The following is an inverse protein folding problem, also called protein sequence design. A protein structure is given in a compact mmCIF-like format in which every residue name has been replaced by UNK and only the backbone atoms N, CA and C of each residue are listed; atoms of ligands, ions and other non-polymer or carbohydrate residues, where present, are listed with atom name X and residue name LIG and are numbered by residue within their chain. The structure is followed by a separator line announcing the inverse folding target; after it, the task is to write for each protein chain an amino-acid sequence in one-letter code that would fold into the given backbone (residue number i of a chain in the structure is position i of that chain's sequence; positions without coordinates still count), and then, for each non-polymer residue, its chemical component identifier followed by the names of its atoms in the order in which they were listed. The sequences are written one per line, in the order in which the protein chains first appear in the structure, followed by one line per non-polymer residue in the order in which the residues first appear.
data_IF_918595994001
#
_entry.id   IF_918595994001
#
_cell.length_a   1.000
_cell.length_b   1.000
_cell.length_c   1.000
_cell.angle_alpha   90.00
_cell.angle_beta   90.00
_cell.angle_gamma   90.00
#
_symmetry.space_group_name_H-M   'P 1'
#
loop_
_entity.id
_entity.type
_entity.pdbx_description
1 polymer ?
#
# COMPACT_ATOMS: atom_id res chain seq x y z
N UNK A 1 15.33 14.67 -1.82
CA UNK A 1 14.71 14.36 -2.94
C UNK A 1 13.10 14.71 -2.96
N UNK A 2 12.68 14.91 -4.01
CA UNK A 2 11.02 14.73 -3.98
C UNK A 2 10.20 14.00 -4.07
N UNK A 3 9.72 13.41 -3.40
CA UNK A 3 8.88 11.82 -3.35
C UNK A 3 7.83 12.70 -4.40
N UNK A 4 7.39 12.31 -5.04
CA UNK A 4 6.00 11.70 -5.77
C UNK A 4 4.99 10.93 -5.83
N UNK A 5 4.01 10.99 -5.78
CA UNK A 5 2.74 9.80 -5.65
C UNK A 5 1.67 10.26 -6.85
N UNK A 6 1.76 9.26 -7.64
CA UNK A 6 0.20 8.93 -8.52
C UNK A 6 -1.36 8.68 -7.59
N UNK A 7 -2.21 9.61 -8.40
CA UNK A 7 -3.33 9.92 -7.94
C UNK A 7 -4.73 9.92 -9.27
N UNK A 8 -5.72 9.24 -8.92
CA UNK A 8 -6.65 8.88 -9.80
C UNK A 8 -7.75 10.44 -9.41
N UNK A 9 -8.33 11.05 -10.19
CA UNK A 9 -9.75 11.27 -10.12
C UNK A 9 -10.54 10.83 -9.95
N UNK A 10 -11.57 10.44 -9.08
CA UNK A 10 -12.80 9.82 -8.40
C UNK A 10 -13.95 9.84 -9.34
N UNK A 11 -14.26 11.35 -9.62
CA UNK A 11 -14.87 11.67 -10.84
C UNK A 11 -15.02 11.81 -12.27
N UNK A 12 -13.41 11.62 -13.07
CA UNK A 12 -13.59 11.52 -13.69
C UNK A 12 -11.94 10.54 -15.02
N UNK A 13 -11.60 10.06 -13.71
CA UNK A 13 -10.74 8.94 -13.68
C UNK A 13 -9.28 9.68 -14.33
N UNK A 14 -9.02 10.79 -14.15
CA UNK A 14 -7.97 11.50 -14.76
C UNK A 14 -6.77 11.28 -13.90
N UNK A 15 -5.70 10.79 -14.16
CA UNK A 15 -4.65 10.56 -13.53
C UNK A 15 -3.66 11.97 -13.44
N UNK A 16 -3.03 11.98 -12.22
CA UNK A 16 -2.43 13.54 -12.02
C UNK A 16 -0.70 12.79 -11.08
N UNK A 17 0.29 13.20 -11.34
CA UNK A 17 1.43 13.31 -10.15
C UNK A 17 0.63 14.50 -9.25
N UNK A 18 1.70 14.34 -7.81
CA UNK A 18 1.90 15.30 -6.74
C UNK A 18 2.95 15.01 -6.20
N UNK A 19 3.47 16.24 -5.67
CA UNK A 19 4.54 15.72 -4.57
C UNK A 19 4.28 15.20 -3.32
N UNK A 20 4.21 14.37 -2.18
CA UNK A 20 3.88 13.83 -1.16
C UNK A 20 3.68 14.83 -0.70
N UNK A 21 2.77 14.89 0.43
CA UNK A 21 2.53 16.12 1.19
C UNK A 21 3.29 15.59 2.61
N UNK A 22 3.41 16.48 3.34
CA UNK A 22 3.66 16.05 5.15
C UNK A 22 2.45 14.60 5.43
N UNK A 23 3.13 14.00 5.88
CA UNK A 23 2.08 13.00 7.37
C UNK A 23 1.27 13.83 7.83
N UNK A 24 -0.37 13.44 7.50
CA UNK A 24 -1.55 14.33 8.50
C UNK A 24 -1.94 15.29 7.46
N UNK A 25 -1.56 15.60 6.27
CA UNK A 25 -2.10 16.73 5.40
C UNK A 25 -3.39 16.05 4.55
N UNK A 26 -4.42 17.08 4.49
CA UNK A 26 -5.16 16.84 3.82
C UNK A 26 -5.49 18.18 2.90
N UNK A 27 -5.34 17.48 1.47
CA UNK A 27 -5.60 18.92 0.31
C UNK A 27 -6.73 18.50 -0.12
N UNK A 28 -7.88 19.51 -0.31
CA UNK A 28 -8.89 19.71 -0.92
C UNK A 28 -9.34 20.86 -1.86
N UNK A 29 -9.04 20.35 -3.19
CA UNK A 29 -9.48 21.37 -4.04
C UNK A 29 -10.47 20.52 -5.36
N UNK A 30 -10.35 21.29 -6.48
CA UNK A 30 -10.73 21.27 -7.52
C UNK A 30 -9.90 20.01 -8.70
N UNK A 31 -10.89 19.21 -9.25
CA UNK A 31 -10.12 18.61 -10.38
C UNK A 31 -9.38 19.52 -11.41
N UNK A 32 -8.15 19.64 -12.51
CA UNK A 32 -8.15 20.29 -13.53
C UNK A 32 -8.82 20.00 -14.28
N UNK A 33 -9.65 18.67 -14.89
CA UNK A 33 -10.17 18.54 -15.51
C UNK A 33 -11.58 18.81 -15.87
N UNK A 34 -12.50 18.04 -14.42
CA UNK A 34 -13.56 18.12 -14.31
C UNK A 34 -14.26 18.46 -13.63
N UNK A 35 -13.16 20.16 -12.84
CA UNK A 35 -13.79 20.76 -11.52
C UNK A 35 -14.37 20.49 -10.41
N UNK A 36 -14.50 18.97 -10.01
CA UNK A 36 -15.10 18.27 -9.38
C UNK A 36 -13.95 18.58 -8.15
N UNK A 37 -14.89 18.57 -6.60
CA UNK A 37 -14.00 18.66 -5.21
C UNK A 37 -13.91 17.87 -5.02
N UNK A 38 -12.07 17.44 -4.42
CA UNK A 38 -12.14 16.09 -4.26
C UNK A 38 -10.46 16.65 -2.62
N UNK A 39 -10.95 15.36 -1.92
CA UNK A 39 -9.92 15.16 -1.00
C UNK A 39 -8.38 14.63 -1.56
N UNK A 40 -7.29 15.04 -0.97
CA UNK A 40 -6.51 13.89 -1.08
C UNK A 40 -6.20 13.66 0.50
N UNK A 41 -5.53 12.08 0.79
CA UNK A 41 -5.23 11.86 1.76
C UNK A 41 -4.81 10.85 1.62
N UNK A 42 -3.21 10.64 2.21
CA UNK A 42 -2.62 9.72 2.16
C UNK A 42 -2.66 8.93 0.88
N UNK A 43 -2.34 9.56 -0.06
CA UNK A 43 -2.45 9.07 -1.55
C UNK A 43 -3.47 8.45 -2.26
N UNK A 44 -4.61 8.65 -1.21
CA UNK A 44 -5.57 8.07 -1.52
C UNK A 44 -6.42 9.71 -2.07
N UNK A 45 -7.52 9.69 -3.13
CA UNK A 45 -8.38 10.55 -3.18
C UNK A 45 -10.22 10.45 -3.14
N UNK A 46 -10.63 11.56 -2.41
CA UNK A 46 -11.71 10.70 -1.81
C UNK A 46 -12.94 12.14 -2.49
N UNK A 47 -13.95 11.67 -2.97
CA UNK A 47 -14.71 12.87 -3.79
C UNK A 47 -15.49 13.31 -2.62
N UNK A 48 -15.45 14.72 -2.80
CA UNK A 48 -16.09 15.49 -1.83
C UNK A 48 -17.95 16.46 -3.27
N UNK A 49 -19.07 16.54 -1.91
CA UNK A 49 -19.97 17.47 -2.47
C UNK A 49 -19.30 18.57 -2.73
N UNK A 50 -19.01 19.02 -3.96
CA UNK A 50 -19.04 20.43 -4.53
C UNK A 50 -20.10 21.42 -3.78
N UNK A 51 -21.21 21.56 -3.87
CA UNK A 51 -22.19 22.24 -3.20
C UNK A 51 -22.15 22.59 -1.47
N UNK A 52 -21.97 21.27 -0.77
CA UNK A 52 -21.66 21.75 0.26
C UNK A 52 -20.13 22.20 0.56
N UNK A 53 -19.15 22.37 -0.31
CA UNK A 53 -17.92 22.77 0.14
C UNK A 53 -17.92 23.97 -0.52
N UNK A 54 -18.19 24.30 -1.46
CA UNK A 54 -18.60 26.02 -1.70
C UNK A 54 -19.50 26.57 -1.04
N UNK A 55 -20.74 26.19 -1.06
CA UNK A 55 -21.79 27.12 -0.81
C UNK A 55 -22.40 26.97 0.60
N UNK A 56 -22.19 25.96 1.31
CA UNK A 56 -22.33 25.21 2.77
C UNK A 56 -22.19 26.13 3.86
N UNK A 57 -22.79 26.59 5.16
CA UNK A 57 -22.24 26.48 6.03
C UNK A 57 -20.97 26.18 6.70
N UNK A 58 -20.00 26.79 7.42
CA UNK A 58 -19.01 25.99 8.59
C UNK A 58 -19.01 24.61 8.99
N UNK A 59 -20.37 24.66 9.44
CA UNK A 59 -20.59 23.29 10.01
C UNK A 59 -20.87 22.27 8.75
N UNK A 60 -22.01 22.93 8.50
CA UNK A 60 -22.07 21.90 7.02
C UNK A 60 -21.11 21.13 6.20
N UNK A 61 -19.54 22.03 5.74
CA UNK A 61 -18.68 21.42 5.48
C UNK A 61 -17.92 20.39 6.56
N UNK A 62 -17.72 20.87 7.67
CA UNK A 62 -17.06 20.13 8.60
C UNK A 62 -17.67 18.70 8.62
N UNK A 63 -18.82 18.95 9.04
CA UNK A 63 -19.56 17.49 8.96
C UNK A 63 -19.83 16.37 7.41
N UNK A 64 -19.06 16.82 6.40
CA UNK A 64 -19.23 16.17 5.33
C UNK A 64 -18.03 16.04 5.12
N UNK A 65 -16.97 16.63 5.53
CA UNK A 65 -15.75 16.10 5.30
C UNK A 65 -15.46 15.55 6.18
N UNK A 66 -15.76 15.33 7.38
CA UNK A 66 -16.05 14.06 8.71
C UNK A 66 -16.16 12.95 8.32
N UNK A 67 -17.64 13.31 7.39
CA UNK A 67 -18.10 11.93 7.13
C UNK A 67 -18.22 10.72 6.09
N UNK A 68 -17.48 11.73 5.13
CA UNK A 68 -16.68 11.12 3.77
C UNK A 68 -15.30 10.57 4.51
N UNK A 69 -14.55 10.94 5.64
CA UNK A 69 -13.15 10.17 5.89
C UNK A 69 -13.63 9.12 6.96
N UNK A 70 -14.65 9.13 7.36
CA UNK A 70 -15.12 8.05 8.52
C UNK A 70 -15.45 6.96 7.65
N UNK A 71 -16.27 7.11 6.34
CA UNK A 71 -16.81 5.97 5.47
C UNK A 71 -15.68 5.40 4.76
N UNK A 72 -14.31 6.45 3.93
CA UNK A 72 -13.24 6.09 4.01
C UNK A 72 -12.18 4.71 4.79
N UNK A 73 -12.32 5.43 6.23
CA UNK A 73 -11.66 4.72 7.25
C UNK A 73 -12.22 3.47 7.79
N UNK A 74 -13.14 3.59 8.06
CA UNK A 74 -13.85 2.26 8.15
C UNK A 74 -14.01 0.99 6.77
N UNK A 75 -13.97 1.60 5.63
CA UNK A 75 -13.72 0.29 4.43
C UNK A 75 -12.22 0.17 4.68
N UNK A 76 -11.35 1.46 5.06
CA UNK A 76 -10.12 0.87 5.25
C UNK A 76 -9.56 -0.13 5.98
N UNK A 77 -10.29 0.13 7.07
CA UNK A 77 -10.10 -1.01 8.79
C UNK A 77 -11.02 -2.00 7.99
N UNK A 78 -11.66 -2.11 8.04
CA UNK A 78 -12.58 -3.03 6.94
C UNK A 78 -11.46 -4.36 6.01
N UNK A 79 -10.92 -3.64 5.21
CA UNK A 79 -10.14 -4.05 4.47
C UNK A 79 -8.99 -4.45 5.26
N UNK A 80 -8.48 -3.78 5.63
CA UNK A 80 -7.26 -4.24 6.91
C UNK A 80 -7.44 -6.09 7.73
N UNK A 81 -8.95 -6.42 8.38
CA UNK A 81 -9.10 -6.96 9.10
C UNK A 81 -9.93 -7.89 8.33
N UNK A 82 -10.41 -8.15 7.25
CA UNK A 82 -11.11 -8.69 6.37
C UNK A 82 -10.19 -9.61 5.31
N UNK A 83 -8.78 -9.58 5.66
CA UNK A 83 -7.97 -10.27 4.54
C UNK A 83 -8.20 -11.58 4.25
N UNK A 84 -9.44 -11.94 3.76
CA UNK A 84 -9.09 -13.38 4.22
C UNK A 84 -10.78 -13.57 3.18
N UNK A 85 -11.13 -13.08 2.17
CA UNK A 85 -11.61 -13.33 0.80
C UNK A 85 -11.44 -12.39 -0.29
N UNK A 86 -10.28 -12.95 -1.25
CA UNK A 86 -10.44 -13.12 -2.75
C UNK A 86 -8.87 -14.02 -2.84
N UNK A 87 -9.32 -15.37 -3.05
CA UNK A 87 -8.41 -16.55 -3.87
C UNK A 87 -10.21 -16.83 -4.64
N UNK A 88 -10.15 -16.06 -5.61
CA UNK A 88 -10.65 -16.99 -7.01
C UNK A 88 -11.35 -16.32 -8.10
N UNK A 89 -10.43 -16.83 -9.13
CA UNK A 89 -10.35 -16.21 -10.74
C UNK A 89 -10.63 -14.97 -11.09
N UNK A 90 -9.38 -14.55 -11.96
CA UNK A 90 -9.42 -14.15 -13.22
C UNK A 90 -7.97 -13.95 -14.06
N UNK A 91 -7.93 -15.22 -14.54
CA UNK A 91 -6.38 -15.70 -15.33
C UNK A 91 -6.87 -14.65 -16.58
N UNK A 92 -5.67 -13.55 -16.60
CA UNK A 92 -5.98 -13.31 -18.22
C UNK A 92 -4.11 -12.38 -18.13
N UNK A 93 -3.08 -12.52 -18.48
CA UNK A 93 -1.71 -12.19 -19.44
C UNK A 93 -1.79 -11.02 -20.08
N UNK A 94 -0.12 -10.12 -20.08
CA UNK A 94 0.66 -11.46 -20.52
C UNK A 94 2.02 -9.79 -20.28
N UNK A 95 3.13 -9.97 -20.38
CA UNK A 95 4.35 -9.62 -20.81
C UNK A 95 5.59 -9.65 -19.76
N UNK A 96 6.02 -10.32 -19.67
CA UNK A 96 7.32 -10.49 -18.26
C UNK A 96 8.65 -10.86 -19.76
N UNK A 97 8.95 -9.74 -20.03
CA UNK A 97 10.83 -10.12 -20.92
C UNK A 97 11.27 -10.79 -20.18
N UNK A 98 11.75 -12.28 -21.16
CA UNK A 98 12.91 -13.14 -20.11
C UNK A 98 14.17 -12.59 -19.94
N UNK A 99 14.71 -12.62 -18.81
CA UNK A 99 16.30 -12.65 -18.57
C UNK A 99 16.61 -14.14 -17.70
N UNK A 100 17.28 -14.94 -18.81
CA UNK A 100 17.92 -16.04 -18.17
C UNK A 100 18.74 -15.63 -17.48
N UNK A 101 19.17 -16.43 -16.11
CA UNK A 101 19.77 -16.45 -15.58
C UNK A 101 20.50 -17.95 -14.80
N UNK A 102 21.93 -17.98 -15.39
CA UNK A 102 21.59 -19.61 -15.42
C UNK A 102 22.72 -19.86 -14.23
N UNK A 103 22.45 -19.70 -12.61
CA UNK A 103 22.97 -20.06 -11.47
C UNK A 103 21.71 -20.92 -11.18
N UNK A 104 22.03 -22.54 -11.07
CA UNK A 104 21.39 -23.38 -10.08
C UNK A 104 21.65 -23.24 -9.11
N UNK A 105 20.93 -22.95 -8.37
CA UNK A 105 21.07 -22.72 -6.66
C UNK A 105 20.68 -24.67 -6.20
N UNK A 106 21.93 -24.88 -5.35
CA UNK A 106 21.70 -26.31 -5.09
C UNK A 106 20.71 -25.80 -3.73
N UNK A 107 19.46 -26.00 -3.62
CA UNK A 107 18.70 -26.44 -2.82
C UNK A 107 19.23 -26.90 -1.35
N UNK A 108 19.55 -25.94 -0.30
CA UNK A 108 19.49 -26.39 0.83
C UNK A 108 18.36 -26.65 1.52
N UNK A 109 17.87 -28.06 0.94
CA UNK A 109 16.56 -28.88 1.44
C UNK A 109 15.99 -28.27 3.47
N UNK A 110 15.46 -27.15 3.03
CA UNK A 110 14.58 -26.99 4.37
C UNK A 110 13.26 -27.43 3.56
N UNK A 111 12.71 -29.03 4.01
CA UNK A 111 11.70 -29.27 4.72
C UNK A 111 10.41 -28.19 4.51
N UNK A 112 9.23 -27.49 3.56
CA UNK A 112 8.12 -26.89 3.74
C UNK A 112 7.52 -27.38 4.36
N UNK A 113 7.77 -27.35 6.13
CA UNK A 113 7.22 -27.65 6.84
C UNK A 113 6.05 -26.10 7.45
N UNK A 114 5.05 -26.23 7.04
CA UNK A 114 3.83 -25.72 7.60
C UNK A 114 4.30 -24.14 7.87
N UNK A 115 3.61 -23.27 7.04
CA UNK A 115 3.71 -21.69 7.96
C UNK A 115 2.73 -20.95 8.97
N UNK A 116 2.27 -21.89 9.89
CA UNK A 116 1.54 -21.81 11.03
C UNK A 116 1.77 -22.27 12.02
N UNK A 117 3.03 -22.58 12.57
CA UNK A 117 3.52 -22.72 13.72
C UNK A 117 3.88 -21.99 14.56
N UNK A 118 3.76 -21.74 15.97
CA UNK A 118 4.08 -20.77 16.62
C UNK A 118 5.97 -20.83 16.18
N UNK A 119 6.81 -20.08 16.49
CA UNK A 119 8.35 -19.89 16.87
C UNK A 119 8.73 -20.84 17.89
N UNK A 120 9.03 -22.17 17.13
CA UNK A 120 9.89 -22.89 18.48
C UNK A 120 10.91 -22.26 19.55
N UNK A 121 11.37 -22.52 20.95
CA UNK A 121 12.31 -21.78 21.07
C UNK A 121 13.44 -22.64 20.55
N UNK A 122 13.70 -24.00 20.23
CA UNK A 122 15.01 -24.22 19.42
C UNK A 122 15.13 -23.31 18.36
N UNK A 123 14.35 -23.31 17.45
CA UNK A 123 14.41 -22.02 16.42
C UNK A 123 14.89 -20.43 16.83
N UNK A 124 14.20 -20.44 17.80
CA UNK A 124 15.01 -18.93 18.67
C UNK A 124 16.60 -19.47 18.79
N UNK A 125 17.36 -19.71 19.77
CA UNK A 125 18.56 -20.27 19.87
C UNK A 125 19.31 -20.40 18.61
N UNK A 126 18.48 -21.26 17.31
CA UNK A 126 19.22 -21.26 16.57
C UNK A 126 19.83 -19.96 16.00
N UNK A 127 18.57 -19.21 15.48
CA UNK A 127 18.65 -18.08 14.96
C UNK A 127 19.59 -17.08 15.63
N UNK A 128 19.85 -16.74 16.96
CA UNK A 128 20.81 -16.64 17.97
C UNK A 128 22.06 -16.87 18.08
N UNK A 129 22.29 -18.02 17.74
CA UNK A 129 23.65 -18.23 18.02
C UNK A 129 24.32 -18.21 16.29
N UNK A 130 23.82 -18.35 15.38
CA UNK A 130 23.87 -18.98 14.04
C UNK A 130 24.03 -18.07 13.14
N UNK A 131 22.39 -17.43 13.04
CA UNK A 131 21.56 -16.98 12.15
C UNK A 131 22.07 -15.20 12.21
N UNK A 132 22.29 -14.99 13.83
CA UNK A 132 22.28 -13.35 13.50
C UNK A 132 23.65 -12.77 13.07
N UNK A 133 24.88 -13.45 13.21
CA UNK A 133 26.09 -12.95 12.68
C UNK A 133 25.95 -13.03 11.31
N UNK A 134 24.99 -13.81 10.33
CA UNK A 134 25.10 -13.63 9.10
C UNK A 134 24.65 -12.52 8.65
N UNK A 135 23.93 -11.77 9.54
CA UNK A 135 22.93 -10.42 8.71
C UNK A 135 24.43 -9.11 8.52
N UNK A 136 25.19 -9.29 8.97
CA UNK A 136 25.95 -8.48 9.24
C UNK A 136 26.70 -8.64 7.84
N UNK A 137 26.66 -10.05 7.53
CA UNK A 137 27.93 -10.27 6.14
C UNK A 137 26.79 -9.73 4.84
N UNK A 138 27.18 -8.37 4.29
CA UNK A 138 27.06 -8.15 3.30
C UNK A 138 26.10 -8.64 1.86
N UNK A 139 27.02 -9.65 1.67
CA UNK A 139 26.56 -11.03 0.67
C UNK A 139 25.89 -11.55 1.16
N UNK A 140 25.17 -12.04 2.28
CA UNK A 140 24.13 -12.84 2.61
C UNK A 140 22.83 -11.81 2.97
N UNK A 141 23.60 -10.49 3.49
CA UNK A 141 22.35 -9.43 3.68
C UNK A 141 21.44 -9.49 2.23
N UNK A 142 22.18 -8.81 1.26
CA UNK A 142 21.84 -8.80 -0.13
C UNK A 142 21.18 -9.79 -1.00
N UNK A 143 21.18 -11.29 -0.62
CA UNK A 143 21.15 -12.70 -0.89
C UNK A 143 19.51 -12.57 -0.79
N UNK A 144 19.23 -11.66 0.37
CA UNK A 144 17.72 -12.07 1.02
C UNK A 144 17.25 -10.89 0.89
N UNK A 145 17.32 -9.59 1.15
CA UNK A 145 16.86 -8.49 1.21
C UNK A 145 16.66 -7.44 0.51
N UNK A 146 17.27 -7.91 -0.60
CA UNK A 146 17.41 -6.57 -2.58
C UNK A 146 17.23 -8.02 -3.38
N UNK A 147 16.18 -7.46 -3.54
CA UNK A 147 15.12 -7.91 -4.80
C UNK A 147 14.83 -6.75 -5.56
#
# INVERSE_FOLDING_TARGET
MLSFIDVQCPHCGAKGKIVLPPLGTVLIGPCPQCKGMVALFNGTTLPLDSKIILEGTLEEKKKHIVDVFNTFIEEKVDEFFNLKKEESDSELDNKTDSYQSEHKIEEYSHKKTKKNRPISREEITKFKESEIDLLDNPEVFRKYFCN
#
